data_IF_421766762619
#
_entry.id   IF_421766762619
#
_cell.length_a   1.000
_cell.length_b   1.000
_cell.length_c   1.000
_cell.angle_alpha   90.00
_cell.angle_beta   90.00
_cell.angle_gamma   90.00
#
_symmetry.space_group_name_H-M   'P 1'
#
loop_
_entity.id
_entity.type
_entity.pdbx_description
1 polymer ?
#
# COMPACT_ATOMS: atom_id res chain seq x y z
N UNK A 1 1.04 -70.24 6.37
CA UNK A 1 1.18 -68.78 6.33
C UNK A 1 -0.01 -67.86 6.10
N UNK A 2 -0.29 -67.52 6.79
CA UNK A 2 -2.14 -66.65 6.77
C UNK A 2 -1.56 -65.06 6.06
N UNK A 3 -2.05 -64.56 4.80
CA UNK A 3 -2.14 -63.69 4.19
C UNK A 3 -2.37 -61.97 4.88
N UNK A 4 -3.18 -62.35 6.08
CA UNK A 4 -3.03 -61.60 7.09
C UNK A 4 -1.63 -60.84 7.86
N UNK A 5 -0.76 -62.12 8.18
CA UNK A 5 0.24 -62.02 8.81
C UNK A 5 1.69 -61.20 7.83
N UNK A 6 0.95 -61.52 6.26
CA UNK A 6 2.37 -61.14 5.76
C UNK A 6 2.12 -59.89 5.16
N UNK A 7 0.58 -59.03 5.22
CA UNK A 7 0.08 -57.55 5.19
C UNK A 7 0.63 -57.07 6.20
N UNK A 8 0.67 -57.50 7.68
CA UNK A 8 0.94 -57.17 9.04
C UNK A 8 2.64 -56.37 8.82
N UNK A 9 3.27 -57.21 8.30
CA UNK A 9 4.51 -57.88 8.11
C UNK A 9 4.90 -56.76 7.16
N UNK A 10 4.44 -56.61 5.97
CA UNK A 10 4.71 -55.49 5.14
C UNK A 10 4.37 -54.10 5.32
N UNK A 11 3.20 -53.68 6.38
CA UNK A 11 3.12 -52.24 6.76
C UNK A 11 4.14 -51.97 7.80
N UNK A 12 4.49 -52.74 8.73
CA UNK A 12 5.54 -52.47 9.47
C UNK A 12 7.00 -52.11 8.85
N UNK A 13 6.94 -52.97 8.09
CA UNK A 13 8.27 -52.57 7.27
C UNK A 13 8.52 -51.28 5.98
N UNK A 14 7.40 -50.61 6.44
CA UNK A 14 7.31 -49.08 5.83
C UNK A 14 7.39 -48.12 6.54
N UNK A 15 6.88 -48.15 7.64
CA UNK A 15 7.32 -47.52 9.19
C UNK A 15 8.39 -47.63 9.71
N UNK A 16 9.52 -46.80 9.48
CA UNK A 16 10.72 -46.71 10.03
C UNK A 16 10.76 -46.96 11.69
N UNK A 17 11.32 -46.74 12.60
CA UNK A 17 11.87 -47.29 14.30
C UNK A 17 11.53 -45.71 14.78
N UNK A 18 10.39 -46.04 14.98
CA UNK A 18 10.00 -44.90 16.10
C UNK A 18 10.89 -43.49 16.62
N UNK A 19 10.72 -42.23 16.16
CA UNK A 19 11.21 -41.41 15.92
C UNK A 19 11.08 -41.48 17.43
N UNK A 20 12.48 -40.56 17.95
CA UNK A 20 12.89 -40.03 19.50
C UNK A 20 11.67 -38.23 19.53
N UNK A 21 10.88 -38.50 20.23
CA UNK A 21 10.18 -37.15 20.55
C UNK A 21 10.86 -35.90 20.86
N UNK A 22 12.36 -35.81 20.70
CA UNK A 22 13.15 -34.64 20.52
C UNK A 22 13.20 -34.68 19.34
N UNK A 23 13.38 -35.39 17.93
CA UNK A 23 13.93 -35.57 16.93
C UNK A 23 12.47 -34.70 16.02
N UNK A 24 11.44 -35.55 16.60
CA UNK A 24 9.91 -34.81 15.63
C UNK A 24 9.82 -33.56 15.97
N UNK A 25 9.87 -33.25 17.37
CA UNK A 25 9.95 -31.54 17.57
C UNK A 25 10.74 -30.71 16.76
N UNK A 26 12.33 -31.09 16.46
CA UNK A 26 12.95 -30.20 15.72
C UNK A 26 12.70 -30.52 14.40
N UNK A 27 12.25 -31.68 13.65
CA UNK A 27 11.38 -32.10 12.25
C UNK A 27 10.33 -31.18 12.24
N UNK A 28 9.56 -30.90 12.99
CA UNK A 28 8.61 -29.91 13.10
C UNK A 28 8.91 -28.40 12.53
N UNK A 29 9.44 -28.21 14.37
CA UNK A 29 10.43 -26.67 14.11
C UNK A 29 11.12 -26.76 12.73
N UNK A 30 11.87 -26.92 11.27
CA UNK A 30 12.39 -26.72 10.72
C UNK A 30 12.06 -26.48 9.78
N UNK A 31 10.56 -27.29 9.48
CA UNK A 31 9.82 -27.29 8.23
C UNK A 31 8.76 -26.08 8.58
N UNK A 32 8.17 -25.85 9.79
CA UNK A 32 7.91 -24.66 10.13
C UNK A 32 8.66 -23.62 9.87
N UNK A 33 9.53 -23.66 10.34
CA UNK A 33 10.73 -22.03 9.92
C UNK A 33 10.96 -22.43 8.69
N UNK A 34 10.92 -23.04 8.05
CA UNK A 34 11.21 -23.14 6.19
C UNK A 34 9.79 -22.32 5.64
N UNK A 35 8.73 -22.67 6.12
CA UNK A 35 7.52 -22.62 5.57
C UNK A 35 7.20 -20.66 6.04
N UNK A 36 7.60 -20.36 7.24
CA UNK A 36 7.38 -19.25 7.49
C UNK A 36 8.47 -18.49 6.74
N UNK A 37 9.87 -18.80 6.41
CA UNK A 37 10.43 -18.06 5.61
C UNK A 37 10.51 -17.83 4.57
N UNK A 38 9.33 -18.99 3.39
CA UNK A 38 8.65 -18.88 2.31
C UNK A 38 7.97 -18.42 2.48
N UNK A 39 7.11 -18.11 3.07
CA UNK A 39 5.84 -17.49 3.56
C UNK A 39 6.00 -15.76 2.90
N UNK A 40 7.61 -15.35 4.13
CA UNK A 40 7.87 -13.51 4.75
C UNK A 40 8.36 -13.84 3.38
N UNK A 41 9.04 -14.31 2.73
CA UNK A 41 10.26 -13.65 1.30
C UNK A 41 9.12 -13.55 -0.04
N UNK A 42 8.10 -14.73 0.09
CA UNK A 42 7.27 -15.02 -1.08
C UNK A 42 6.02 -14.72 -1.32
N UNK A 43 5.34 -14.16 -0.33
CA UNK A 43 3.63 -14.11 -0.07
C UNK A 43 3.62 -12.76 0.40
N UNK A 44 3.96 -12.90 1.59
CA UNK A 44 3.70 -11.54 2.49
C UNK A 44 5.30 -10.71 3.11
N UNK A 45 4.52 -9.65 3.05
CA UNK A 45 5.64 -8.33 3.71
C UNK A 45 5.27 -7.72 4.72
N UNK A 46 5.72 -7.67 5.86
CA UNK A 46 5.50 -6.51 6.63
C UNK A 46 5.94 -5.21 6.44
N UNK A 47 5.70 -3.72 6.63
CA UNK A 47 5.99 -2.36 6.42
C UNK A 47 5.66 -1.75 7.38
N UNK A 48 6.56 -0.52 8.09
CA UNK A 48 5.41 0.59 8.90
C UNK A 48 5.72 1.62 7.93
N UNK A 49 4.70 2.49 8.75
CA UNK A 49 4.32 3.79 8.24
C UNK A 49 4.41 4.86 8.76
N UNK A 50 5.49 5.80 8.22
CA UNK A 50 6.02 6.78 8.55
C UNK A 50 5.12 7.83 8.55
N UNK A 51 4.71 8.44 7.71
CA UNK A 51 4.26 9.47 7.15
C UNK A 51 2.54 9.51 7.09
N UNK A 52 2.31 10.66 7.39
CA UNK A 52 0.38 10.95 7.09
C UNK A 52 0.12 10.90 5.64
N UNK A 53 0.98 10.68 4.23
CA UNK A 53 0.26 10.66 2.83
C UNK A 53 -0.80 9.60 2.65
N UNK A 54 -1.42 8.86 3.38
CA UNK A 54 -2.20 8.21 3.44
C UNK A 54 -3.61 8.41 4.58
N UNK A 55 -3.52 9.39 5.09
CA UNK A 55 -4.16 9.39 6.30
C UNK A 55 -6.27 9.97 5.66
N UNK A 56 -6.81 9.07 5.78
CA UNK A 56 -7.07 8.92 7.13
C UNK A 56 -7.48 7.55 6.75
N UNK A 57 -6.97 6.62 5.75
CA UNK A 57 -7.36 5.27 5.03
C UNK A 57 -5.96 4.92 6.09
N UNK A 58 -5.24 5.29 6.03
CA UNK A 58 -3.04 4.51 6.75
C UNK A 58 -2.98 5.68 7.65
N UNK A 59 -2.64 5.57 9.13
CA UNK A 59 -2.11 6.40 9.93
C UNK A 59 -0.86 6.13 9.98
N UNK A 60 0.04 7.19 10.43
CA UNK A 60 1.20 7.12 11.65
C UNK A 60 1.20 6.27 12.21
N UNK A 61 2.33 5.08 12.49
CA UNK A 61 2.18 4.28 13.45
C UNK A 61 1.76 2.85 12.97
N UNK A 62 1.03 2.48 11.84
CA UNK A 62 0.18 1.34 11.67
C UNK A 62 1.32 0.25 11.05
N UNK A 63 0.97 -0.47 11.16
CA UNK A 63 1.87 -1.79 10.60
C UNK A 63 0.95 -2.66 9.50
N UNK A 64 1.78 -2.83 8.41
CA UNK A 64 0.71 -3.27 7.37
C UNK A 64 1.03 -4.52 6.63
N UNK A 65 0.13 -5.77 6.54
CA UNK A 65 0.69 -6.80 5.98
C UNK A 65 0.47 -6.11 4.59
N UNK A 66 1.30 -6.87 3.58
CA UNK A 66 1.78 -6.17 2.19
C UNK A 66 1.54 -7.60 1.41
N UNK A 67 0.52 -8.17 0.69
CA UNK A 67 0.87 -9.29 -0.50
C UNK A 67 1.66 -8.87 -1.43
N UNK A 68 2.60 -10.11 -1.60
CA UNK A 68 3.51 -9.63 -2.65
C UNK A 68 3.17 -10.61 -3.87
N UNK A 69 2.31 -11.54 -3.23
CA UNK A 69 1.96 -12.52 -4.71
C UNK A 69 0.75 -12.52 -5.70
N UNK A 70 0.02 -11.37 -4.75
CA UNK A 70 -1.77 -10.88 -5.86
C UNK A 70 -1.06 -10.25 -6.96
N UNK A 71 -0.26 -9.72 -7.65
CA UNK A 71 0.04 -8.91 -8.57
C UNK A 71 0.87 -9.74 -9.32
N UNK A 72 0.64 -10.57 -10.55
CA UNK A 72 1.18 -11.43 -11.26
C UNK A 72 2.64 -10.58 -11.61
N UNK A 73 4.02 -10.94 -11.70
CA UNK A 73 5.08 -10.40 -11.89
C UNK A 73 5.33 -10.12 -13.48
N UNK A 74 5.26 -10.83 -14.40
CA UNK A 74 4.75 -10.52 -15.87
C UNK A 74 3.66 -9.33 -16.22
N UNK A 75 2.94 -8.81 -14.84
CA UNK A 75 1.81 -8.00 -15.79
C UNK A 75 0.20 -9.53 -15.83
N UNK A 76 0.64 -10.81 -15.96
CA UNK A 76 -0.01 -12.00 -16.62
C UNK A 76 -0.54 -12.57 -15.44
N UNK A 77 -1.66 -13.04 -15.07
CA UNK A 77 -2.07 -13.67 -13.63
C UNK A 77 -1.89 -15.41 -14.60
N UNK A 78 -1.67 -16.05 -13.58
CA UNK A 78 -1.64 -17.45 -13.93
C UNK A 78 -2.92 -18.04 -13.20
N UNK A 79 -3.61 -18.93 -14.67
CA UNK A 79 -5.17 -18.83 -13.97
C UNK A 79 -5.71 -19.98 -12.94
N UNK A 80 -4.81 -20.54 -12.54
CA UNK A 80 -4.89 -21.27 -11.00
C UNK A 80 -4.24 -20.68 -10.06
N UNK A 81 -3.40 -19.67 -9.89
CA UNK A 81 -3.16 -19.08 -8.74
C UNK A 81 -4.17 -17.79 -8.42
N UNK A 82 -4.69 -17.39 -7.46
CA UNK A 82 -5.23 -16.56 -7.11
C UNK A 82 -4.66 -14.67 -7.36
N UNK A 83 -4.28 -14.84 -8.24
CA UNK A 83 -3.65 -13.37 -8.79
C UNK A 83 -4.60 -12.42 -9.36
N UNK A 84 -4.17 -11.26 -9.50
CA UNK A 84 -4.97 -10.95 -10.88
C UNK A 84 -4.26 -9.53 -10.94
N UNK A 85 -4.48 -8.28 -11.94
CA UNK A 85 -3.90 -7.19 -12.25
C UNK A 85 -4.28 -6.03 -11.21
N UNK A 86 -3.47 -5.36 -11.35
CA UNK A 86 -3.34 -4.31 -10.53
C UNK A 86 -4.77 -3.10 -11.24
N UNK A 87 -5.68 -3.16 -9.91
CA UNK A 87 -6.51 -1.71 -10.37
C UNK A 87 -6.52 -0.73 -9.92
N UNK A 88 -7.12 0.25 -10.60
CA UNK A 88 -7.71 1.37 -9.89
C UNK A 88 -8.26 1.75 -8.43
N UNK A 89 -7.55 2.31 -7.38
CA UNK A 89 -8.03 2.10 -6.12
C UNK A 89 -7.32 1.32 -5.46
N UNK A 90 -6.84 0.97 -6.22
CA UNK A 90 -5.09 -0.25 -5.23
C UNK A 90 -4.85 0.39 -4.66
N UNK A 91 -4.36 0.38 -3.31
CA UNK A 91 -3.08 0.60 -2.30
C UNK A 91 -1.86 -0.28 -1.97
N UNK A 92 -1.00 0.16 -3.15
CA UNK A 92 0.17 -0.79 -3.24
C UNK A 92 1.34 -0.23 -2.75
N UNK A 93 2.04 -0.79 -2.17
CA UNK A 93 3.68 -0.77 -1.74
C UNK A 93 4.04 -0.84 -3.20
N UNK A 94 5.70 0.04 -3.33
CA UNK A 94 6.31 0.31 -4.33
C UNK A 94 7.76 0.83 -3.87
N UNK A 95 8.87 0.88 -4.59
CA UNK A 95 9.91 1.19 -4.61
C UNK A 95 9.88 2.42 -5.19
N UNK A 96 10.69 3.81 -4.41
CA UNK A 96 10.09 5.11 -4.71
C UNK A 96 11.36 5.33 -6.14
N UNK A 97 10.56 5.98 -7.02
CA UNK A 97 11.27 5.95 -8.48
C UNK A 97 12.23 7.08 -8.40
N UNK A 98 12.19 8.19 -7.45
CA UNK A 98 13.09 9.24 -7.45
C UNK A 98 12.60 10.10 -8.47
N UNK A 99 12.88 11.79 -8.20
CA UNK A 99 12.28 12.81 -9.42
C UNK A 99 13.51 12.37 -10.73
N UNK A 100 12.20 12.76 -11.71
CA UNK A 100 12.49 12.61 -13.00
C UNK A 100 13.80 13.91 -14.06
N UNK A 101 13.51 15.32 -12.82
CA UNK A 101 13.48 16.20 -13.10
C UNK A 101 15.14 16.78 -13.12
N UNK A 102 15.78 15.72 -12.73
CA UNK A 102 17.41 15.67 -12.38
C UNK A 102 18.11 16.75 -11.57
N UNK A 103 16.81 17.43 -10.68
CA UNK A 103 17.09 17.60 -9.17
C UNK A 103 17.62 16.96 -8.23
N UNK A 104 18.53 17.67 -7.21
CA UNK A 104 19.08 17.32 -6.35
C UNK A 104 18.45 16.94 -4.84
N UNK A 105 16.87 17.19 -5.18
CA UNK A 105 16.04 17.20 -4.16
C UNK A 105 16.32 16.06 -3.61
N UNK A 106 16.57 14.31 -3.87
CA UNK A 106 16.42 13.21 -3.48
C UNK A 106 17.34 13.28 -2.20
N UNK A 107 18.54 13.60 -2.80
CA UNK A 107 20.26 13.84 -2.54
C UNK A 107 19.60 14.88 -0.94
N UNK A 108 19.19 15.97 -1.26
CA UNK A 108 19.37 16.69 -0.28
C UNK A 108 18.63 16.45 0.66
N UNK A 109 17.42 15.42 0.71
CA UNK A 109 16.72 14.32 2.24
C UNK A 109 17.50 13.57 2.21
N UNK A 110 18.41 13.08 1.96
CA UNK A 110 19.20 11.46 2.09
C UNK A 110 18.31 10.01 1.55
N UNK A 111 17.67 10.82 0.47
CA UNK A 111 16.80 9.88 -0.01
C UNK A 111 17.54 8.67 -0.97
N UNK A 112 17.47 7.85 -0.99
CA UNK A 112 17.97 7.12 -2.81
C UNK A 112 16.86 6.47 -3.22
N UNK A 113 16.63 6.71 -4.30
CA UNK A 113 15.48 6.02 -5.36
C UNK A 113 16.26 4.07 -5.18
N UNK A 114 15.08 3.88 -4.94
CA UNK A 114 14.92 2.35 -5.43
C UNK A 114 14.78 1.46 -4.16
N UNK A 115 15.34 2.29 -2.82
CA UNK A 115 15.79 2.00 -1.55
C UNK A 115 14.53 2.26 -0.97
N UNK A 116 13.64 3.52 -0.47
CA UNK A 116 12.55 3.50 0.02
C UNK A 116 11.03 3.19 -0.04
N UNK A 117 10.51 2.45 0.31
CA UNK A 117 9.17 1.44 0.26
C UNK A 117 8.22 3.18 0.31
N UNK A 118 7.59 3.13 -0.79
CA UNK A 118 6.80 4.29 -0.74
C UNK A 118 4.78 3.96 -0.60
N UNK A 119 3.81 4.04 -0.15
CA UNK A 119 2.53 3.84 0.05
C UNK A 119 1.85 4.70 -0.49
N UNK A 120 1.15 4.44 -1.58
CA UNK A 120 0.14 5.61 -2.54
C UNK A 120 -0.95 4.93 -3.59
N UNK A 121 -2.25 4.99 -3.35
CA UNK A 121 -3.49 4.86 -3.97
C UNK A 121 -3.32 4.69 -5.67
N UNK A 122 -3.65 3.61 -6.39
CA UNK A 122 -3.27 3.65 -7.91
C UNK A 122 -4.95 4.58 -8.25
N UNK A 123 -4.40 5.59 -8.76
CA UNK A 123 -4.89 6.59 -9.81
C UNK A 123 -5.29 6.02 -11.17
N UNK A 124 -4.31 6.18 -11.79
CA UNK A 124 -4.05 6.02 -13.29
C UNK A 124 -3.56 4.54 -13.80
N UNK A 125 -3.98 3.92 -14.93
CA UNK A 125 -3.43 2.68 -15.62
C UNK A 125 -2.22 3.18 -16.73
N UNK A 126 -2.21 1.61 -17.02
CA UNK A 126 -1.42 2.27 -18.11
C UNK A 126 -1.84 2.45 -19.31
N UNK A 127 -1.57 3.48 -20.04
CA UNK A 127 -2.59 3.80 -21.66
C UNK A 127 -3.70 4.91 -20.94
N UNK A 128 -4.19 5.24 -19.85
CA UNK A 128 -4.78 6.07 -19.96
C UNK A 128 -4.21 7.52 -19.85
N UNK A 129 -4.97 8.43 -20.07
CA UNK A 129 -5.23 9.69 -19.39
C UNK A 129 -5.66 10.45 -18.32
N UNK A 130 -4.40 11.46 -17.54
CA UNK A 130 -4.90 11.81 -16.45
C UNK A 130 -4.76 13.17 -16.74
N UNK A 131 -5.66 13.86 -16.69
CA UNK A 131 -6.12 15.15 -16.81
C UNK A 131 -6.24 16.15 -15.33
N UNK A 132 -6.27 17.00 -14.39
CA UNK A 132 -6.00 18.31 -13.51
C UNK A 132 -6.97 19.33 -13.85
N UNK A 133 -8.21 19.53 -13.43
CA UNK A 133 -9.31 20.53 -13.94
C UNK A 133 -9.82 20.93 -12.41
N UNK A 134 -9.80 22.12 -12.20
CA UNK A 134 -10.86 22.98 -10.81
C UNK A 134 -10.59 21.77 -9.85
N UNK A 135 -8.88 21.21 -9.60
CA UNK A 135 -8.74 20.89 -8.58
C UNK A 135 -9.15 19.44 -7.89
N UNK A 136 -9.86 19.03 -9.16
CA UNK A 136 -10.29 17.50 -9.64
C UNK A 136 -9.36 16.79 -10.70
N UNK A 137 -9.23 15.31 -10.36
CA UNK A 137 -8.64 14.41 -11.09
C UNK A 137 -9.81 13.98 -12.36
N UNK A 138 -9.44 13.45 -13.29
CA UNK A 138 -9.82 13.05 -14.47
C UNK A 138 -9.28 12.05 -15.72
N UNK A 139 -9.98 11.18 -15.57
CA UNK A 139 -9.59 9.73 -16.32
C UNK A 139 -9.65 9.34 -17.37
N UNK A 140 -9.65 9.85 -18.47
CA UNK A 140 -9.86 9.50 -20.05
C UNK A 140 -11.08 10.44 -20.36
N UNK A 141 -10.88 11.45 -19.64
CA UNK A 141 -11.70 13.31 -19.44
C UNK A 141 -13.27 12.61 -18.52
N UNK A 142 -13.26 11.52 -17.93
CA UNK A 142 -14.14 10.99 -16.93
C UNK A 142 -13.70 11.56 -15.32
N UNK A 143 -14.61 12.06 -14.48
CA UNK A 143 -14.11 12.67 -13.13
C UNK A 143 -13.82 11.44 -12.35
N UNK A 144 -12.90 11.51 -11.69
CA UNK A 144 -12.26 10.50 -10.80
C UNK A 144 -13.71 10.34 -9.59
N UNK A 145 -14.24 9.15 -9.79
CA UNK A 145 -15.08 8.79 -8.51
C UNK A 145 -14.43 8.62 -6.80
N UNK A 146 -14.23 9.85 -6.11
CA UNK A 146 -13.24 9.74 -4.97
C UNK A 146 -15.03 10.44 -4.29
N UNK A 147 -14.71 9.96 -2.82
CA UNK A 147 -15.31 10.74 -2.02
C UNK A 147 -14.41 12.02 -1.11
N UNK A 148 -15.03 13.12 -1.06
CA UNK A 148 -13.91 14.32 -0.97
C UNK A 148 -14.16 14.70 0.54
N UNK A 149 -12.95 14.73 1.34
CA UNK A 149 -13.17 14.96 2.96
C UNK A 149 -12.66 16.39 3.33
N UNK A 150 -12.86 17.12 4.31
CA UNK A 150 -12.21 18.15 4.30
C UNK A 150 -11.62 18.45 6.13
N UNK A 151 -10.69 18.35 6.16
CA UNK A 151 -10.05 18.81 8.21
C UNK A 151 -9.28 19.87 7.90
N UNK A 152 -9.93 20.49 9.30
CA UNK A 152 -8.70 21.93 9.64
C UNK A 152 -7.17 21.56 9.93
N UNK A 153 -6.79 19.75 10.13
CA UNK A 153 -5.33 19.78 10.53
C UNK A 153 -5.07 18.18 9.84
N UNK A 154 -4.81 18.66 8.10
CA UNK A 154 -4.23 17.52 7.42
C UNK A 154 -3.18 16.72 8.15
N UNK A 155 -1.94 17.61 8.72
CA UNK A 155 -0.94 17.08 9.24
C UNK A 155 -0.72 16.15 10.53
N UNK A 156 -1.87 15.58 10.89
CA UNK A 156 -2.11 14.73 12.01
C UNK A 156 -1.39 13.68 12.19
N UNK A 157 -0.90 13.07 13.19
CA UNK A 157 -0.39 11.36 13.17
C UNK A 157 -1.70 10.75 13.46
N UNK A 158 -2.57 11.31 14.22
CA UNK A 158 -3.71 10.39 14.57
C UNK A 158 -4.82 10.61 13.30
N UNK A 159 -5.77 10.15 13.39
CA UNK A 159 -7.26 10.16 13.02
C UNK A 159 -7.71 11.73 12.57
N UNK A 160 -7.55 12.24 11.86
CA UNK A 160 -8.18 13.35 11.73
C UNK A 160 -9.60 13.86 11.57
N UNK A 161 -9.91 14.79 12.06
CA UNK A 161 -11.56 15.13 12.22
C UNK A 161 -11.47 15.37 10.66
N UNK A 162 -12.45 15.00 10.46
CA UNK A 162 -12.98 15.52 8.97
C UNK A 162 -15.14 15.45 8.45
N UNK A 163 -14.91 16.22 8.10
CA UNK A 163 -16.34 16.94 7.42
C UNK A 163 -16.47 16.49 5.93
N UNK A 164 -17.59 15.75 5.31
CA UNK A 164 -17.76 15.58 3.92
C UNK A 164 -18.09 16.90 3.25
N UNK A 165 -17.41 16.51 1.74
CA UNK A 165 -17.03 18.03 0.91
C UNK A 165 -18.80 18.34 0.51
N UNK A 166 -19.05 17.11 -0.07
CA UNK A 166 -20.17 16.56 -0.56
C UNK A 166 -20.74 15.07 -0.04
N UNK A 167 -22.17 15.27 -0.41
CA UNK A 167 -22.49 14.10 0.21
C UNK A 167 -22.27 13.02 -0.82
N UNK A 168 -21.58 11.15 -0.34
CA UNK A 168 -21.13 10.83 -0.62
C UNK A 168 -21.88 9.79 -1.74
N UNK A 169 -21.32 9.82 -3.31
CA UNK A 169 -21.90 9.15 -4.22
C UNK A 169 -21.96 7.60 -4.22
N UNK A 170 -22.70 6.72 -4.97
CA UNK A 170 -22.55 4.86 -4.68
C UNK A 170 -21.22 4.58 -6.07
N UNK A 171 -21.07 5.33 -6.64
CA UNK A 171 -19.67 4.80 -7.18
C UNK A 171 -18.29 5.14 -6.39
N UNK A 172 -18.32 6.21 -5.38
CA UNK A 172 -17.19 6.88 -4.69
C UNK A 172 -16.83 5.41 -3.62
N UNK A 173 -15.88 4.87 -4.24
CA UNK A 173 -15.23 3.53 -3.00
C UNK A 173 -14.34 3.73 -2.20
N UNK A 174 -13.65 4.96 -1.81
CA UNK A 174 -12.95 5.29 -1.24
C UNK A 174 -12.78 6.87 -1.04
N UNK A 175 -11.90 7.24 0.40
CA UNK A 175 -12.37 8.75 0.81
C UNK A 175 -11.10 9.40 0.44
N UNK A 176 -10.77 10.67 0.70
CA UNK A 176 -10.12 11.45 -0.07
C UNK A 176 -9.77 12.35 1.03
N UNK A 177 -8.48 13.29 1.33
CA UNK A 177 -9.11 13.97 2.25
C UNK A 177 -7.89 15.55 1.69
N UNK A 178 -8.59 16.49 2.22
CA UNK A 178 -8.18 18.00 1.64
C UNK A 178 -7.96 18.61 3.08
N UNK A 179 -7.53 19.79 3.03
CA UNK A 179 -6.84 21.06 4.17
C UNK A 179 -8.14 22.14 3.84
N UNK A 180 -8.81 22.52 4.60
CA UNK A 180 -9.88 23.38 4.70
C UNK A 180 -9.39 24.64 4.42
N UNK A 181 -8.44 25.22 3.99
CA UNK A 181 -7.30 25.84 3.57
C UNK A 181 -7.29 25.82 1.80
N UNK A 182 -7.31 24.61 1.37
CA UNK A 182 -6.89 24.00 0.46
C UNK A 182 -8.14 24.26 -0.58
N UNK A 183 -9.10 23.87 0.12
CA UNK A 183 -10.88 24.29 -0.25
C UNK A 183 -11.12 25.63 -0.31
N UNK A 184 -10.72 26.77 0.18
CA UNK A 184 -11.12 27.44 0.51
C UNK A 184 -10.60 28.59 -0.49
N UNK A 185 -9.48 27.98 -0.79
CA UNK A 185 -8.35 28.61 -2.53
C UNK A 185 -9.18 28.18 -3.36
N UNK A 186 -9.59 26.55 -3.43
CA UNK A 186 -10.32 26.60 -4.88
C UNK A 186 -11.88 27.19 -4.94
N UNK A 187 -12.98 27.64 -3.47
CA UNK A 187 -13.77 28.36 -4.19
C UNK A 187 -13.56 29.61 -4.31
N UNK A 188 -12.28 30.22 -4.22
CA UNK A 188 -11.54 31.50 -4.97
C UNK A 188 -11.08 31.54 -6.18
N UNK A 189 -11.16 30.58 -6.78
CA UNK A 189 -10.66 29.90 -8.02
C UNK A 189 -8.77 29.95 -7.90
N UNK A 190 -8.58 29.81 -6.99
CA UNK A 190 -7.16 29.71 -7.17
C UNK A 190 -6.84 28.18 -7.07
N UNK A 191 -5.86 27.70 -7.79
CA UNK A 191 -5.32 26.46 -8.02
C UNK A 191 -4.63 25.89 -6.36
N UNK A 192 -4.87 24.65 -6.39
CA UNK A 192 -4.07 23.96 -4.84
C UNK A 192 -2.98 23.22 -5.70
N UNK A 193 -2.43 23.05 -7.01
CA UNK A 193 -1.61 22.48 -7.98
C UNK A 193 -0.31 23.80 -7.41
N UNK A 194 0.59 23.43 -7.09
CA UNK A 194 2.46 24.57 -7.01
C UNK A 194 2.68 23.73 -7.95
N UNK A 195 3.52 25.23 -8.11
CA UNK A 195 4.48 25.23 -9.45
C UNK A 195 5.62 23.44 -9.27
N UNK A 196 5.55 23.15 -8.33
CA UNK A 196 6.36 22.00 -7.73
C UNK A 196 6.13 20.84 -7.99
N UNK A 197 4.83 20.38 -8.80
CA UNK A 197 3.86 19.26 -9.15
C UNK A 197 4.29 19.18 -10.53
N UNK A 198 5.12 19.24 -11.40
CA UNK A 198 5.66 19.05 -12.53
C UNK A 198 4.30 17.99 -13.81
N UNK A 199 4.00 17.48 -13.21
CA UNK A 199 2.95 16.12 -13.68
C UNK A 199 1.20 16.27 -13.11
N UNK A 200 1.45 17.35 -12.64
CA UNK A 200 -0.12 17.98 -12.55
C UNK A 200 -0.20 19.22 -13.15
N UNK A 201 0.17 19.81 -13.88
CA UNK A 201 -0.49 20.81 -14.56
C UNK A 201 -1.81 21.41 -15.10
N UNK A 202 -2.62 22.21 -14.56
CA UNK A 202 -3.66 22.55 -14.72
C UNK A 202 -4.12 22.34 -16.23
N UNK A 203 -5.45 21.70 -16.80
CA UNK A 203 -5.63 21.80 -18.11
C UNK A 203 -4.68 20.93 -18.82
N UNK A 204 -3.72 20.43 -18.73
CA UNK A 204 -2.72 19.34 -18.99
C UNK A 204 -2.97 18.05 -18.95
N UNK A 205 -3.34 17.43 -20.33
CA UNK A 205 -3.40 15.53 -20.45
C UNK A 205 -2.17 15.21 -20.48
N UNK A 206 -1.66 14.05 -19.63
CA UNK A 206 -0.76 13.13 -19.57
C UNK A 206 -1.13 11.95 -19.98
N UNK A 207 -0.48 11.13 -20.53
CA UNK A 207 -0.50 9.65 -20.99
C UNK A 207 -0.10 8.87 -19.88
N UNK A 208 -0.25 8.13 -19.20
CA UNK A 208 0.41 7.75 -18.39
C UNK A 208 1.02 6.14 -19.33
N UNK A 209 2.42 5.76 -19.24
CA UNK A 209 3.34 4.94 -19.59
C UNK A 209 3.22 3.73 -19.90
N UNK A 210 2.70 2.53 -20.83
CA UNK A 210 2.80 1.42 -20.66
C UNK A 210 3.74 1.31 -19.51
N UNK A 211 3.39 -0.34 -19.02
CA UNK A 211 3.71 -0.97 -17.87
C UNK A 211 3.87 0.03 -16.64
N UNK A 212 3.52 1.31 -16.19
CA UNK A 212 3.17 2.35 -15.36
C UNK A 212 2.10 2.15 -14.74
N UNK A 213 1.97 3.16 -13.50
CA UNK A 213 1.01 3.76 -12.86
C UNK A 213 1.39 5.21 -12.33
N UNK A 214 0.17 6.02 -12.35
CA UNK A 214 -0.14 7.64 -12.06
C UNK A 214 -0.84 6.98 -10.57
N UNK A 215 -0.17 7.30 -9.41
CA UNK A 215 -0.13 7.01 -7.90
C UNK A 215 -0.33 8.76 -7.10
N UNK A 216 -1.58 8.26 -6.41
CA UNK A 216 -1.52 9.85 -5.09
C UNK A 216 -2.11 9.16 -3.71
N UNK A 217 -1.49 9.79 -2.92
CA UNK A 217 -1.88 9.61 -1.47
C UNK A 217 -3.46 10.42 -1.30
N UNK A 218 -3.99 9.57 -0.26
CA UNK A 218 -5.17 9.85 0.13
C UNK A 218 -5.69 11.40 0.70
N UNK A 219 -4.38 11.52 1.70
CA UNK A 219 -4.16 13.31 1.98
C UNK A 219 -3.71 13.62 1.28
N UNK A 220 -4.67 14.44 0.32
CA UNK A 220 -3.69 15.28 -0.86
C UNK A 220 -2.80 16.21 -1.05
N UNK A 221 -2.96 16.98 0.26
CA UNK A 221 -2.42 18.17 0.76
C UNK A 221 -1.12 17.62 1.42
N UNK A 222 -0.84 16.56 1.99
CA UNK A 222 0.24 16.46 2.85
C UNK A 222 0.61 15.19 1.88
N UNK A 223 0.92 14.87 0.82
CA UNK A 223 1.63 14.08 -0.08
C UNK A 223 2.27 14.30 -1.31
N UNK A 224 3.37 13.93 -1.21
CA UNK A 224 4.29 13.76 -2.23
C UNK A 224 4.27 12.39 -3.13
N UNK A 225 3.71 12.62 -4.33
CA UNK A 225 3.30 11.56 -4.94
C UNK A 225 3.67 11.78 -6.44
N UNK A 226 2.83 11.02 -7.39
CA UNK A 226 2.97 11.13 -8.91
C UNK A 226 3.08 12.70 -9.29
N UNK A 227 2.23 12.96 -8.69
CA UNK A 227 2.20 14.81 -9.49
C UNK A 227 3.50 15.80 -9.30
N UNK A 228 4.30 14.89 -8.72
CA UNK A 228 5.71 15.88 -8.14
C UNK A 228 6.52 14.81 -9.05
N UNK A 229 6.47 13.16 -8.90
CA UNK A 229 7.37 12.75 -9.53
C UNK A 229 6.99 11.63 -10.61
N UNK A 230 5.93 11.85 -10.86
CA UNK A 230 5.79 11.22 -12.41
C UNK A 230 5.14 9.79 -11.93
N UNK A 231 5.19 8.80 -13.02
CA UNK A 231 4.84 7.76 -12.91
C UNK A 231 6.04 6.32 -12.33
N UNK A 232 5.02 5.62 -11.75
CA UNK A 232 5.66 4.20 -10.85
C UNK A 232 5.52 2.99 -12.03
N UNK A 233 6.64 2.84 -11.90
CA UNK A 233 6.87 1.34 -13.36
C UNK A 233 6.28 0.36 -12.60
N UNK A 234 5.81 -0.67 -13.46
CA UNK A 234 5.41 -1.97 -12.96
C UNK A 234 6.33 -2.76 -11.91
N UNK A 235 7.95 -2.91 -12.63
CA UNK A 235 8.90 -3.37 -11.56
C UNK A 235 8.82 -2.81 -10.46
N UNK A 236 8.82 -1.82 -9.90
CA UNK A 236 8.66 -1.15 -8.78
C UNK A 236 7.94 -1.40 -7.99
N UNK A 237 6.75 -2.50 -8.22
CA UNK A 237 5.33 -2.43 -6.93
C UNK A 237 5.87 -3.55 -6.29
N UNK A 238 5.97 -3.43 -5.86
CA UNK A 238 6.29 -4.76 -4.33
C UNK A 238 5.06 -5.63 -3.86
N UNK A 239 3.99 -5.05 -3.66
CA UNK A 239 1.95 -5.41 -3.60
C UNK A 239 1.45 -4.47 -3.09
N UNK A 240 0.53 -5.29 -2.81
CA UNK A 240 -1.15 -4.83 -2.12
C UNK A 240 -1.06 -4.26 -0.85
N UNK A 241 -1.32 -3.44 0.16
CA UNK A 241 -1.33 -3.46 1.33
C UNK A 241 -3.09 -3.74 1.75
N UNK A 242 -2.72 -4.86 2.21
CA UNK A 242 -3.66 -5.67 2.58
C UNK A 242 -4.99 -5.01 4.04
N UNK A 243 -4.06 -4.84 5.17
CA UNK A 243 -4.97 -4.83 6.37
C UNK A 243 -3.53 -4.21 7.48
N UNK A 244 -4.09 -3.64 8.57
CA UNK A 244 -3.43 -3.84 9.52
C UNK A 244 -3.40 -4.72 10.31
N UNK A 245 -1.98 -5.31 10.63
CA UNK A 245 -2.07 -5.93 11.77
C UNK A 245 -1.36 -5.77 12.82
N UNK A 246 -0.59 -4.64 13.63
CA UNK A 246 -0.57 -3.89 14.57
C UNK A 246 -0.73 -2.36 14.10
N UNK A 247 -1.09 -1.41 15.18
CA UNK A 247 -0.77 0.22 15.21
C UNK A 247 -1.11 0.55 16.48
N UNK A 248 0.39 1.84 16.65
CA UNK A 248 0.26 2.28 18.06
C UNK A 248 0.16 3.82 17.49
N UNK A 249 0.33 4.46 19.06
CA UNK A 249 0.27 5.86 18.88
C UNK A 249 1.77 6.41 19.06
N UNK A 250 2.36 7.29 17.72
CA UNK A 250 3.94 6.86 18.01
C UNK A 250 4.65 8.56 18.34
N UNK A 251 3.02 9.15 18.72
CA UNK A 251 3.16 10.54 19.58
C UNK A 251 3.74 10.43 20.73
N UNK A 252 2.12 9.42 21.82
CA UNK A 252 2.55 8.79 22.92
C UNK A 252 3.38 8.36 23.51
N UNK A 253 4.02 7.02 22.19
CA UNK A 253 5.03 6.05 22.54
C UNK A 253 6.20 6.86 22.44
N UNK A 254 6.81 8.06 22.32
CA UNK A 254 8.19 8.68 22.14
C UNK A 254 8.71 8.11 20.67
N UNK A 255 8.43 7.12 19.66
CA UNK A 255 8.91 6.86 18.90
C UNK A 255 9.62 5.09 19.10
N UNK A 256 9.72 4.63 20.76
CA UNK A 256 9.96 3.88 20.87
C UNK A 256 9.40 2.58 20.61
N UNK A 257 9.98 1.47 20.20
CA UNK A 257 9.05 0.05 20.23
C UNK A 257 8.46 -0.43 21.74
N UNK A 258 8.63 0.13 22.79
CA UNK A 258 8.30 -0.61 24.22
C UNK A 258 6.98 0.28 24.39
N UNK A 259 6.73 1.90 24.08
CA UNK A 259 6.23 2.15 23.60
C UNK A 259 4.91 2.31 22.57
N UNK A 260 5.85 1.92 22.12
CA UNK A 260 4.17 1.56 20.60
C UNK A 260 3.76 -0.28 21.50
N UNK A 261 4.16 -0.75 22.37
CA UNK A 261 3.24 -2.25 22.69
C UNK A 261 2.72 -1.59 24.10
N UNK A 262 3.36 -0.73 24.46
CA UNK A 262 1.78 -0.18 25.51
C UNK A 262 1.00 1.16 25.36
N UNK A 263 0.64 1.41 23.40
CA UNK A 263 0.16 2.30 23.47
C UNK A 263 -0.69 2.14 22.42
N UNK A 264 -1.22 0.85 22.31
CA UNK A 264 -1.81 0.16 21.01
C UNK A 264 -3.06 0.96 20.66
N UNK A 265 -3.52 0.98 19.48
CA UNK A 265 -4.43 1.67 18.62
C UNK A 265 -5.45 0.53 18.32
N UNK A 266 -6.22 -0.22 19.29
CA UNK A 266 -6.78 -1.54 18.78
C UNK A 266 -8.18 -1.45 17.84
N UNK A 267 -8.91 -0.73 18.01
CA UNK A 267 -9.62 -0.03 16.63
C UNK A 267 -9.17 -0.22 15.26
N UNK A 268 -7.83 -0.28 15.08
CA UNK A 268 -7.17 -0.33 14.01
C UNK A 268 -6.92 -1.65 13.45
N UNK A 269 -6.41 -2.71 14.37
CA UNK A 269 -5.76 -3.39 14.48
C UNK A 269 -7.11 -4.41 13.30
N UNK A 270 -7.06 -5.44 12.16
CA UNK A 270 -8.09 -5.83 11.32
C UNK A 270 -8.28 -5.20 10.66
N UNK A 271 -8.05 -3.74 10.36
CA UNK A 271 -8.38 -3.25 9.75
C UNK A 271 -8.19 -3.03 8.16
N UNK A 272 -9.32 -3.71 7.39
CA UNK A 272 -9.12 -3.86 5.86
C UNK A 272 -8.48 -2.51 4.95
N UNK A 273 -7.39 -2.56 4.55
CA UNK A 273 -7.38 -1.22 3.17
C UNK A 273 -8.27 -1.43 2.06
N UNK A 274 -8.91 -0.68 1.52
CA UNK A 274 -9.83 -0.31 0.75
C UNK A 274 -9.25 0.50 -0.39
#
# INVERSE_FOLDING_TARGET
>A
MNEKEVVKTTENKLLGPPKSVAREYFESFVITLIMAIFGMTFILQAVTVPTGSMQNTILVGDYLLVNKFIFAPSGNPLPFLPQREIRRGDVIVFKYPGFRDGSDRDAERGIIPYQVNYVKRVIGLPGETVEFRDNRVYMNGHLLPEHRLVSANPYVETAAKTNDVEPRQPDETYDVMYSEKSMEAVKRRRSVITDDMDFAVPGKTMQVPEDSYFVMGDNRNNSEDSRYWGFVGRNLVVGRAMFVYWSCDRAASGGSMLGCITNPRLDRIGKMIK
#
